data_IF_236242136910
#
_entry.id   IF_236242136910
#
_cell.length_a   1.000
_cell.length_b   1.000
_cell.length_c   1.000
_cell.angle_alpha   90.00
_cell.angle_beta   90.00
_cell.angle_gamma   90.00
#
_symmetry.space_group_name_H-M   'P 1'
#
loop_
_entity.id
_entity.type
_entity.pdbx_description
1 polymer ?
#
# COMPACT_ATOMS: atom_id res chain seq x y z
N UNK A 1 16.39 27.45 3.54
CA UNK A 1 16.46 26.50 3.32
C UNK A 1 15.71 25.37 4.50
N UNK A 2 14.81 24.08 3.60
CA UNK A 2 14.06 23.53 4.53
C UNK A 2 14.91 22.81 5.91
N UNK A 3 14.72 22.69 6.93
CA UNK A 3 14.99 22.38 7.76
C UNK A 3 15.71 20.73 7.66
N UNK A 4 16.39 19.84 8.35
CA UNK A 4 17.23 18.66 8.08
C UNK A 4 17.61 17.93 9.15
N UNK A 5 17.11 16.89 9.28
CA UNK A 5 17.94 16.62 11.13
C UNK A 5 18.38 14.92 10.15
N UNK A 6 19.63 14.87 10.91
CA UNK A 6 20.04 13.43 10.92
C UNK A 6 20.19 12.64 11.76
N UNK A 7 20.46 11.48 11.68
CA UNK A 7 20.43 10.24 12.80
C UNK A 7 20.64 10.89 13.97
N UNK A 8 22.19 11.09 13.97
CA UNK A 8 22.28 11.39 15.37
C UNK A 8 21.97 12.83 16.00
N UNK A 9 21.29 13.56 15.53
CA UNK A 9 20.67 14.66 15.94
C UNK A 9 19.24 14.13 16.16
N UNK A 10 18.88 12.74 16.22
CA UNK A 10 17.43 12.50 16.50
C UNK A 10 16.63 12.93 18.32
N UNK A 11 17.40 13.38 19.07
CA UNK A 11 17.29 14.01 20.52
C UNK A 11 16.60 15.26 20.28
N UNK A 12 17.55 16.06 18.92
CA UNK A 12 16.94 17.65 18.77
C UNK A 12 16.03 17.54 18.30
N UNK A 13 15.64 16.62 17.25
CA UNK A 13 14.41 16.79 16.34
C UNK A 13 13.30 16.45 17.12
N UNK A 14 13.12 15.51 18.30
CA UNK A 14 12.42 15.26 19.20
C UNK A 14 11.56 16.09 20.18
N UNK A 15 12.53 17.57 20.29
CA UNK A 15 12.61 18.52 21.04
C UNK A 15 11.79 19.72 20.07
N UNK A 16 12.14 19.76 18.77
CA UNK A 16 12.14 20.45 17.66
C UNK A 16 10.43 20.37 17.23
N UNK A 17 10.43 18.82 17.32
CA UNK A 17 9.13 18.67 16.64
C UNK A 17 7.84 18.89 16.84
N UNK A 18 6.88 19.86 16.34
CA UNK A 18 5.65 20.58 16.48
C UNK A 18 4.28 19.26 16.14
N UNK A 19 3.85 19.23 17.22
CA UNK A 19 2.32 18.44 16.91
C UNK A 19 1.73 18.97 15.99
N UNK A 20 0.94 17.86 15.00
CA UNK A 20 -0.16 18.24 13.90
C UNK A 20 1.07 18.42 12.59
N UNK A 21 2.19 18.95 12.58
CA UNK A 21 2.89 19.24 11.85
C UNK A 21 3.25 18.14 10.80
N UNK A 22 3.53 18.16 9.32
CA UNK A 22 3.82 17.09 8.41
C UNK A 22 5.65 16.74 8.72
N UNK A 23 6.24 15.52 8.80
CA UNK A 23 7.93 15.76 8.17
C UNK A 23 7.70 14.85 7.56
N UNK A 24 9.14 14.69 6.98
CA UNK A 24 9.29 14.01 5.53
C UNK A 24 10.35 12.83 6.23
N UNK A 25 10.39 11.98 5.23
CA UNK A 25 11.49 10.89 5.09
C UNK A 25 11.66 10.29 4.01
N UNK A 26 12.99 10.15 3.06
CA UNK A 26 13.01 9.56 2.30
C UNK A 26 13.70 8.09 2.48
N UNK A 27 13.36 7.35 1.55
CA UNK A 27 13.38 5.70 1.86
C UNK A 27 13.33 5.62 0.75
N UNK A 28 14.77 4.33 0.77
CA UNK A 28 15.19 3.93 -0.97
C UNK A 28 14.84 2.62 -0.84
N UNK A 29 14.47 1.69 -2.09
CA UNK A 29 13.17 0.85 -2.34
C UNK A 29 14.10 0.03 -3.27
N UNK A 30 14.52 -1.05 -2.86
CA UNK A 30 14.87 -2.09 -3.44
C UNK A 30 14.27 -2.56 -4.72
N UNK A 31 14.84 -2.15 -6.10
CA UNK A 31 14.29 -2.04 -7.28
C UNK A 31 14.62 -3.44 -7.73
N UNK A 32 15.48 -4.98 -7.01
CA UNK A 32 14.94 -5.84 -7.40
C UNK A 32 13.97 -6.93 -7.22
N UNK A 33 13.48 -6.40 -6.33
CA UNK A 33 11.90 -6.63 -5.64
C UNK A 33 10.77 -5.90 -6.54
N UNK A 34 10.30 -4.35 -6.58
CA UNK A 34 9.65 -3.28 -6.81
C UNK A 34 10.51 -3.01 -7.62
N UNK A 35 10.65 -3.40 -9.59
CA UNK A 35 11.37 -2.66 -10.27
C UNK A 35 10.86 -1.58 -11.04
N UNK A 36 9.06 -1.71 -10.67
CA UNK A 36 8.53 -0.43 -11.23
C UNK A 36 8.54 0.55 -10.52
N UNK A 37 8.84 1.05 -9.47
CA UNK A 37 8.95 1.63 -8.36
C UNK A 37 9.81 2.79 -8.87
N UNK A 38 9.65 4.16 -7.76
CA UNK A 38 11.13 4.78 -8.08
C UNK A 38 12.26 4.22 -6.96
N UNK A 39 13.76 4.56 -7.65
CA UNK A 39 14.46 4.59 -6.66
C UNK A 39 14.44 4.87 -4.94
N UNK A 40 14.00 5.80 -5.05
CA UNK A 40 13.29 7.08 -3.91
C UNK A 40 11.97 7.43 -4.02
N UNK A 41 11.67 7.54 -2.57
CA UNK A 41 10.07 7.31 -2.57
C UNK A 41 10.41 8.02 -0.93
N UNK A 42 9.18 9.10 -0.85
CA UNK A 42 9.21 9.93 0.53
C UNK A 42 8.02 9.20 1.01
N UNK A 43 8.33 9.22 2.47
CA UNK A 43 6.94 9.17 3.20
C UNK A 43 6.42 10.24 4.64
N UNK A 44 5.62 10.64 4.66
CA UNK A 44 5.06 11.69 5.71
C UNK A 44 4.55 11.18 6.67
N UNK A 45 4.83 11.86 8.27
CA UNK A 45 4.67 11.15 9.19
C UNK A 45 4.09 12.43 10.20
N UNK A 46 2.82 12.75 10.62
CA UNK A 46 2.48 13.63 11.51
C UNK A 46 2.11 12.79 12.57
N UNK A 47 3.17 13.78 13.74
CA UNK A 47 3.00 13.67 15.34
C UNK A 47 1.73 14.25 15.85
N UNK A 48 0.46 13.30 16.17
CA UNK A 48 -0.69 13.72 16.83
C UNK A 48 -0.57 13.57 18.27
N UNK A 49 0.04 13.25 18.87
CA UNK A 49 0.38 12.60 19.97
C UNK A 49 1.41 13.03 20.84
N UNK A 50 1.61 12.81 22.02
CA UNK A 50 2.92 12.24 23.18
C UNK A 50 2.40 11.19 23.45
N UNK A 51 3.79 10.18 23.89
CA UNK A 51 3.62 8.98 24.34
C UNK A 51 3.08 9.36 26.19
N UNK A 52 2.75 8.73 27.12
CA UNK A 52 2.05 8.93 28.78
C UNK A 52 3.36 9.23 29.69
N UNK A 53 4.43 8.23 29.22
CA UNK A 53 5.81 7.89 30.12
C UNK A 53 6.47 9.18 29.84
N UNK A 54 6.91 9.09 28.38
CA UNK A 54 8.91 9.57 28.09
C UNK A 54 7.79 10.88 27.80
N UNK A 55 6.80 11.43 27.21
CA UNK A 55 6.12 12.66 26.66
C UNK A 55 6.82 12.84 25.59
N UNK A 56 6.98 11.81 24.54
CA UNK A 56 8.04 11.99 23.23
C UNK A 56 6.67 12.23 21.80
N UNK A 57 7.06 13.36 21.19
CA UNK A 57 6.42 13.07 20.17
C UNK A 57 6.24 11.84 19.08
N UNK A 58 4.57 11.42 19.09
CA UNK A 58 4.71 9.90 18.30
C UNK A 58 3.51 10.29 17.22
N UNK A 59 3.72 9.03 16.60
CA UNK A 59 2.91 9.44 15.11
C UNK A 59 2.25 7.23 15.10
N UNK A 60 1.32 7.39 15.31
CA UNK A 60 0.66 5.63 15.26
C UNK A 60 1.89 4.71 16.48
N UNK A 61 2.31 3.78 15.87
CA UNK A 61 3.62 3.22 16.62
C UNK A 61 4.82 3.39 16.69
N UNK A 62 5.73 4.70 16.29
CA UNK A 62 6.38 5.23 16.13
C UNK A 62 7.00 6.42 17.28
N UNK A 63 7.84 6.85 17.61
CA UNK A 63 8.44 8.02 18.24
C UNK A 63 8.92 9.02 17.21
N UNK A 64 9.17 9.99 17.56
CA UNK A 64 10.21 10.98 16.92
C UNK A 64 11.74 11.01 16.68
N UNK A 65 11.91 10.04 18.18
CA UNK A 65 13.40 9.55 18.08
C UNK A 65 13.54 8.53 17.08
N UNK A 66 12.81 7.55 17.38
CA UNK A 66 13.16 6.17 16.97
C UNK A 66 12.95 6.83 15.13
N UNK A 67 11.93 7.87 14.67
CA UNK A 67 11.94 7.34 13.28
C UNK A 67 12.84 8.18 12.62
N UNK A 68 13.36 8.94 13.49
CA UNK A 68 15.06 9.70 12.66
C UNK A 68 15.93 9.27 12.83
N UNK A 69 16.27 7.86 14.07
CA UNK A 69 17.32 7.25 14.50
C UNK A 69 17.23 5.97 12.77
N UNK A 70 15.98 5.50 12.77
CA UNK A 70 15.58 4.45 11.65
C UNK A 70 15.86 4.59 9.90
N UNK A 71 14.65 6.04 9.99
CA UNK A 71 14.56 6.27 8.34
C UNK A 71 15.16 7.70 8.63
N UNK A 72 16.20 8.53 9.62
CA UNK A 72 16.79 9.74 8.94
C UNK A 72 17.43 9.56 7.60
N UNK A 73 18.19 10.77 6.82
CA UNK A 73 17.17 12.01 7.13
C UNK A 73 15.86 12.52 7.42
N UNK A 74 15.19 13.24 8.15
CA UNK A 74 14.08 13.68 8.56
C UNK A 74 13.83 15.14 7.62
N UNK A 75 13.02 15.52 6.91
CA UNK A 75 12.74 16.97 6.37
C UNK A 75 11.45 18.10 6.65
N UNK A 76 11.85 19.37 7.11
CA UNK A 76 10.72 19.98 7.45
C UNK A 76 9.84 20.06 6.55
N UNK A 77 9.56 19.76 4.83
CA UNK A 77 9.81 20.41 3.93
C UNK A 77 9.58 18.85 2.87
N UNK A 78 8.16 19.17 2.00
CA UNK A 78 8.30 17.67 0.82
C UNK A 78 9.98 17.73 0.31
N UNK A 79 10.70 16.74 -0.30
CA UNK A 79 12.18 16.47 -0.47
C UNK A 79 11.48 16.96 -2.08
N UNK A 80 12.06 17.43 -3.32
CA UNK A 80 11.50 17.92 -4.27
C UNK A 80 12.21 16.59 -5.41
N UNK A 81 11.21 16.27 -6.24
CA UNK A 81 11.85 15.94 -7.21
C UNK A 81 11.74 14.08 -7.03
N UNK A 82 11.04 14.02 -5.76
CA UNK A 82 10.67 12.86 -5.02
C UNK A 82 9.21 12.56 -4.77
N UNK A 83 8.94 11.41 -5.34
CA UNK A 83 7.68 10.96 -5.28
C UNK A 83 7.03 10.18 -3.96
N UNK A 84 5.53 10.65 -3.34
CA UNK A 84 4.95 10.18 -2.56
C UNK A 84 4.51 8.79 -2.33
N UNK A 85 5.42 7.71 -1.43
CA UNK A 85 4.96 6.27 -1.46
C UNK A 85 3.57 5.98 -1.48
N UNK A 86 2.49 6.98 -1.47
CA UNK A 86 1.20 7.14 -1.25
C UNK A 86 0.43 7.32 -2.06
N UNK A 87 1.31 8.21 -3.52
CA UNK A 87 0.95 8.89 -4.33
C UNK A 87 0.54 7.21 -5.44
N UNK A 88 -0.09 7.14 -6.22
CA UNK A 88 -0.14 5.84 -7.41
C UNK A 88 1.01 5.71 -8.09
N UNK A 89 1.38 4.51 -8.09
CA UNK A 89 2.92 4.08 -9.20
C UNK A 89 2.90 4.70 -10.07
N UNK A 90 4.05 4.51 -11.03
CA UNK A 90 3.92 5.17 -12.51
C UNK A 90 3.18 4.18 -13.44
N UNK A 91 2.03 4.60 -13.80
CA UNK A 91 1.23 3.48 -14.79
C UNK A 91 2.12 2.75 -15.50
N UNK A 92 2.82 1.14 -15.19
CA UNK A 92 3.79 0.39 -16.22
C UNK A 92 2.89 -0.66 -16.58
N UNK A 93 1.72 -0.28 -17.07
CA UNK A 93 0.66 -0.89 -18.32
C UNK A 93 1.22 -0.66 -19.20
N UNK A 94 2.48 -1.22 -20.16
CA UNK A 94 2.82 -0.82 -21.44
C UNK A 94 1.46 -0.62 -22.07
N UNK A 95 1.43 0.23 -23.11
CA UNK A 95 1.07 0.24 -23.74
C UNK A 95 0.77 -0.96 -24.37
N UNK A 96 -1.02 -1.78 -24.78
CA UNK A 96 -0.54 -2.67 -25.49
C UNK A 96 0.26 -2.23 -26.96
N UNK A 97 1.12 -2.85 -27.15
CA UNK A 97 2.35 -2.21 -28.39
C UNK A 97 1.93 -1.56 -29.23
N UNK A 98 1.50 -0.74 -29.88
CA UNK A 98 0.96 0.38 -30.78
C UNK A 98 -1.07 0.28 -30.43
N UNK A 99 -1.22 1.78 -30.41
CA UNK A 99 -3.46 1.69 -30.77
C UNK A 99 -3.68 0.96 -31.36
N UNK A 100 -2.91 0.46 -32.53
CA UNK A 100 -3.35 -1.01 -33.30
C UNK A 100 -3.00 -2.11 -32.84
N UNK A 101 -2.22 -2.62 -31.22
CA UNK A 101 -2.82 -3.95 -30.91
C UNK A 101 -4.30 -4.44 -31.47
N UNK A 102 -4.28 -5.31 -32.37
CA UNK A 102 -5.38 -6.12 -32.31
C UNK A 102 -4.54 -7.93 -32.07
N UNK A 103 -4.90 -8.08 -30.83
CA UNK A 103 -5.24 -9.54 -30.30
C UNK A 103 -6.50 -10.18 -30.96
N UNK A 104 -6.51 -10.45 -32.48
CA UNK A 104 -7.78 -11.03 -32.59
C UNK A 104 -7.93 -12.76 -31.88
N UNK A 105 -8.86 -12.47 -30.75
CA UNK A 105 -8.96 -13.35 -30.47
C UNK A 105 -9.81 -14.75 -31.03
N UNK A 106 -9.20 -15.98 -31.13
CA UNK A 106 -9.49 -16.97 -31.93
C UNK A 106 -10.99 -17.33 -31.20
N UNK A 107 -11.31 -18.68 -32.03
CA UNK A 107 -12.90 -18.61 -32.14
C UNK A 107 -12.45 -19.54 -30.56
N UNK A 108 -12.13 -20.36 -30.13
CA UNK A 108 -11.18 -21.41 -28.89
C UNK A 108 -10.95 -20.14 -27.76
N UNK A 109 -10.82 -19.30 -27.68
CA UNK A 109 -10.19 -18.04 -26.71
C UNK A 109 -11.83 -17.46 -26.37
N UNK A 110 -12.49 -17.02 -27.78
CA UNK A 110 -13.73 -16.49 -27.49
C UNK A 110 -14.81 -17.54 -26.64
N UNK A 111 -15.10 -18.84 -26.96
CA UNK A 111 -15.72 -19.83 -26.78
C UNK A 111 -14.92 -19.85 -25.14
N UNK A 112 -13.91 -20.18 -25.25
CA UNK A 112 -13.48 -19.96 -23.55
C UNK A 112 -14.20 -18.98 -22.75
N UNK A 113 -14.17 -17.84 -22.80
CA UNK A 113 -14.36 -16.64 -22.44
C UNK A 113 -15.62 -15.95 -22.30
N UNK A 114 -16.63 -16.97 -23.12
CA UNK A 114 -18.35 -17.25 -23.05
C UNK A 114 -18.68 -18.12 -22.14
N UNK A 115 -17.87 -19.68 -22.23
CA UNK A 115 -17.95 -20.53 -21.12
C UNK A 115 -17.73 -19.79 -19.91
N UNK A 116 -16.66 -18.84 -19.21
CA UNK A 116 -16.02 -18.98 -18.27
C UNK A 116 -17.35 -17.42 -17.24
N UNK A 117 -17.63 -16.99 -18.54
CA UNK A 117 -18.92 -16.03 -18.23
C UNK A 117 -20.12 -16.53 -17.91
N UNK A 118 -20.71 -17.36 -18.58
CA UNK A 118 -21.67 -18.17 -18.52
C UNK A 118 -21.51 -19.28 -16.80
N UNK A 119 -20.34 -19.56 -16.63
CA UNK A 119 -19.92 -20.36 -15.30
C UNK A 119 -20.06 -19.48 -14.00
N UNK A 120 -19.69 -17.92 -14.62
CA UNK A 120 -19.41 -17.23 -13.49
C UNK A 120 -20.94 -16.38 -12.95
N UNK A 121 -21.90 -16.38 -13.71
CA UNK A 121 -22.92 -15.47 -13.68
C UNK A 121 -24.00 -16.17 -12.65
N UNK A 122 -23.67 -17.45 -12.06
CA UNK A 122 -25.09 -17.92 -11.56
C UNK A 122 -24.11 -18.86 -10.46
N UNK A 123 -23.63 -18.63 -9.28
CA UNK A 123 -23.09 -19.89 -8.24
C UNK A 123 -24.08 -21.11 -8.39
N UNK A 124 -25.41 -20.50 -8.57
CA UNK A 124 -26.39 -22.05 -8.30
C UNK A 124 -26.19 -22.65 -9.40
N UNK A 125 -25.95 -22.86 -10.46
CA UNK A 125 -25.72 -23.49 -12.12
C UNK A 125 -24.54 -24.17 -11.76
N UNK A 126 -23.49 -24.12 -11.02
CA UNK A 126 -21.94 -24.90 -10.94
C UNK A 126 -22.48 -26.69 -10.75
N UNK A 127 -22.47 -27.33 -11.75
CA UNK A 127 -21.90 -28.79 -11.65
C UNK A 127 -21.10 -29.18 -10.48
N UNK A 128 -21.74 -29.53 -9.54
CA UNK A 128 -21.07 -29.78 -8.26
C UNK A 128 -21.24 -29.07 -6.95
N UNK A 129 -22.04 -28.02 -6.78
CA UNK A 129 -22.53 -27.36 -5.43
C UNK A 129 -23.76 -27.11 -5.33
N UNK A 130 -24.73 -27.26 -6.69
CA UNK A 130 -25.73 -27.07 -6.30
C UNK A 130 -26.45 -28.55 -5.59
N UNK A 131 -25.98 -29.13 -4.24
CA UNK A 131 -26.64 -30.02 -3.79
C UNK A 131 -28.12 -29.02 -3.59
N UNK A 132 -29.49 -30.26 -3.35
CA UNK A 132 -30.40 -30.12 -2.77
C UNK A 132 -30.21 -29.89 -1.55
N UNK A 133 -30.81 -28.88 -0.15
CA UNK A 133 -30.41 -28.44 1.29
C UNK A 133 -31.29 -30.01 1.34
N UNK A 134 -29.99 -30.95 2.33
CA UNK A 134 -30.77 -32.27 3.21
C UNK A 134 -31.58 -31.67 3.99
N UNK A 135 -32.51 -32.53 4.21
CA UNK A 135 -33.68 -32.66 5.56
C UNK A 135 -32.67 -32.09 6.81
N UNK A 136 -32.62 -31.14 7.35
CA UNK A 136 -32.32 -31.67 8.78
C UNK A 136 -32.93 -32.84 9.41
N UNK A 137 -32.33 -33.91 9.86
CA UNK A 137 -33.45 -34.72 10.86
C UNK A 137 -33.06 -34.29 12.29
N UNK A 138 -34.58 -34.18 12.63
CA UNK A 138 -34.92 -33.68 13.70
C UNK A 138 -34.82 -34.89 14.30
N UNK A 139 -33.95 -34.98 15.59
CA UNK A 139 -33.83 -36.23 16.45
C UNK A 139 -34.75 -35.30 17.17
N UNK A 140 -35.86 -36.39 17.72
CA UNK A 140 -36.61 -36.52 19.06
C UNK A 140 -36.03 -37.01 20.25
N UNK A 141 -35.84 -36.38 21.01
CA UNK A 141 -35.78 -37.08 22.41
C UNK A 141 -36.59 -37.59 23.83
N UNK A 142 -36.85 -38.98 23.28
CA UNK A 142 -37.81 -39.49 24.03
C UNK A 142 -36.82 -40.10 25.31
#
# INVERSE_FOLDING_TARGET
>A
MPRTWQPHQAKKFAREVELGRPYYVVMKVAQNIAPYEDPELYSEYVFDYRRPFTNTPASGSMDAVQLCQNYGPVYDAPPRGVRNIADPAPQVGAPLGSNDYRGPLDESEIRGLEKRVKDSSDPHTRQGRGGEPKPRRRHSWF
#
